data_IF_640938432153
#
_entry.id   IF_640938432153
#
_cell.length_a   1.000
_cell.length_b   1.000
_cell.length_c   1.000
_cell.angle_alpha   90.00
_cell.angle_beta   90.00
_cell.angle_gamma   90.00
#
_symmetry.space_group_name_H-M   'P 1'
#
loop_
_entity.id
_entity.type
_entity.pdbx_description
1 polymer ?
#
# COMPACT_ATOMS: atom_id res chain seq x y z
N UNK A 1 -95.24 39.47 28.12
CA UNK A 1 -94.31 38.45 28.51
C UNK A 1 -93.84 39.45 29.25
N UNK A 2 -94.08 39.13 30.80
CA UNK A 2 -93.15 39.63 31.97
C UNK A 2 -92.01 39.30 32.46
N UNK A 3 -91.73 40.39 32.32
CA UNK A 3 -89.83 40.17 33.01
C UNK A 3 -89.54 39.44 34.42
N UNK A 4 -89.58 38.08 34.32
CA UNK A 4 -89.43 37.32 35.36
C UNK A 4 -88.17 36.74 36.26
N UNK A 5 -87.10 37.93 36.00
CA UNK A 5 -85.74 37.32 36.26
C UNK A 5 -85.49 39.02 36.87
N UNK A 6 -85.32 38.82 38.29
CA UNK A 6 -84.25 40.29 38.97
C UNK A 6 -83.41 40.34 37.83
N UNK A 7 -82.71 41.76 38.02
CA UNK A 7 -81.86 42.50 37.05
C UNK A 7 -80.52 41.92 38.03
N UNK A 8 -80.15 41.57 39.18
CA UNK A 8 -78.81 40.73 39.65
C UNK A 8 -79.13 39.57 38.82
N UNK A 9 -80.04 39.08 39.09
CA UNK A 9 -79.96 37.20 38.88
C UNK A 9 -79.66 37.18 36.77
N UNK A 10 -80.02 38.39 36.20
CA UNK A 10 -79.69 38.43 34.62
C UNK A 10 -78.11 38.99 34.62
N UNK A 11 -77.53 39.46 35.41
CA UNK A 11 -76.27 40.04 35.47
C UNK A 11 -75.39 38.51 36.09
N UNK A 12 -75.32 37.81 36.55
CA UNK A 12 -74.97 36.64 37.68
C UNK A 12 -75.11 35.32 36.15
N UNK A 13 -75.72 35.76 35.34
CA UNK A 13 -76.23 34.88 34.35
C UNK A 13 -75.30 34.88 33.18
N UNK A 14 -74.98 36.30 33.31
CA UNK A 14 -74.27 37.01 31.79
C UNK A 14 -72.90 36.85 31.97
N UNK A 15 -72.57 36.53 33.55
CA UNK A 15 -71.23 36.52 33.48
C UNK A 15 -70.81 34.72 33.52
N UNK A 16 -71.51 33.96 34.05
CA UNK A 16 -71.01 32.71 34.01
C UNK A 16 -71.73 32.35 32.53
N UNK A 17 -72.14 32.35 31.45
CA UNK A 17 -72.26 32.52 30.24
C UNK A 17 -70.91 32.84 29.81
N UNK A 18 -70.43 34.34 29.88
CA UNK A 18 -69.01 34.83 29.30
C UNK A 18 -67.71 33.76 30.03
N UNK A 19 -67.70 33.46 31.18
CA UNK A 19 -66.77 32.58 31.81
C UNK A 19 -67.12 30.90 31.08
N UNK A 20 -68.23 30.52 30.90
CA UNK A 20 -68.04 29.06 30.03
C UNK A 20 -67.13 29.69 28.36
N UNK A 21 -67.67 30.70 28.22
CA UNK A 21 -67.69 31.28 26.80
C UNK A 21 -65.65 30.48 26.83
N UNK A 22 -65.49 31.91 27.82
CA UNK A 22 -63.94 31.83 28.04
C UNK A 22 -62.95 30.77 28.24
N UNK A 23 -63.87 29.70 28.77
CA UNK A 23 -62.79 28.35 29.19
C UNK A 23 -63.61 27.49 27.70
N UNK A 24 -64.12 27.53 26.80
CA UNK A 24 -63.51 27.12 25.70
C UNK A 24 -62.54 27.72 24.74
N UNK A 25 -62.42 28.48 24.61
CA UNK A 25 -61.21 29.39 24.21
C UNK A 25 -59.86 29.18 24.88
N UNK A 26 -60.04 28.84 26.21
CA UNK A 26 -58.35 28.69 26.78
C UNK A 26 -58.29 27.21 26.39
N UNK A 27 -59.36 26.24 26.35
CA UNK A 27 -58.98 24.89 26.11
C UNK A 27 -58.78 24.76 24.13
N UNK A 28 -59.42 25.44 23.48
CA UNK A 28 -59.32 25.18 21.80
C UNK A 28 -57.52 25.85 21.86
N UNK A 29 -57.12 27.10 22.20
CA UNK A 29 -56.75 27.34 22.32
C UNK A 29 -54.53 26.43 23.08
N UNK A 30 -55.11 25.95 23.89
CA UNK A 30 -54.42 24.50 24.18
C UNK A 30 -54.66 23.48 23.73
N UNK A 31 -55.54 22.83 23.01
CA UNK A 31 -55.23 22.02 22.27
C UNK A 31 -54.51 22.44 20.64
N UNK A 32 -54.82 23.25 19.90
CA UNK A 32 -53.96 24.30 18.97
C UNK A 32 -52.65 23.95 19.28
N UNK A 33 -52.04 24.78 20.32
CA UNK A 33 -50.91 24.51 21.02
C UNK A 33 -50.08 23.38 20.83
N UNK A 34 -50.94 21.98 21.48
CA UNK A 34 -51.02 21.24 21.83
C UNK A 34 -50.40 20.05 20.45
N UNK A 35 -51.09 20.19 19.56
CA UNK A 35 -50.81 19.77 18.39
C UNK A 35 -50.24 20.36 17.45
N UNK A 36 -49.85 21.90 17.61
CA UNK A 36 -49.11 22.25 16.91
C UNK A 36 -47.24 22.10 17.47
N UNK A 37 -46.92 22.00 18.94
CA UNK A 37 -46.22 21.45 19.61
C UNK A 37 -45.68 20.22 18.94
N UNK A 38 -47.19 18.97 18.87
CA UNK A 38 -46.31 17.53 18.32
C UNK A 38 -46.20 17.55 16.75
N UNK A 39 -46.43 18.87 16.10
CA UNK A 39 -46.14 18.28 14.64
C UNK A 39 -44.74 19.06 14.55
N UNK A 40 -43.99 20.04 15.47
CA UNK A 40 -42.33 20.66 15.53
C UNK A 40 -41.77 19.66 16.08
N UNK A 41 -41.98 18.94 16.53
CA UNK A 41 -41.29 17.26 17.66
C UNK A 41 -41.37 16.94 16.27
N UNK A 42 -42.54 16.47 15.46
CA UNK A 42 -41.96 15.11 14.67
C UNK A 42 -41.19 15.67 13.13
N UNK A 43 -41.18 17.23 13.05
CA UNK A 43 -40.30 17.51 11.92
C UNK A 43 -38.81 18.10 12.91
N UNK A 44 -38.71 18.16 13.71
CA UNK A 44 -37.49 18.03 14.58
C UNK A 44 -36.56 16.25 14.80
N UNK A 45 -37.35 15.59 14.52
CA UNK A 45 -36.97 14.30 14.47
C UNK A 45 -36.94 14.18 13.06
N UNK A 46 -38.14 14.07 12.68
CA UNK A 46 -37.43 13.50 10.73
C UNK A 46 -36.13 14.17 9.89
N UNK A 47 -35.79 16.07 10.53
CA UNK A 47 -34.79 16.50 9.82
C UNK A 47 -33.41 16.23 10.86
N UNK A 48 -33.70 15.83 12.15
CA UNK A 48 -32.38 15.18 12.62
C UNK A 48 -31.96 13.85 12.33
N UNK A 49 -33.29 12.86 12.14
CA UNK A 49 -32.54 11.74 11.36
C UNK A 49 -32.05 11.77 9.80
N UNK A 50 -32.58 12.50 9.13
CA UNK A 50 -31.68 12.39 7.60
C UNK A 50 -30.76 13.40 7.86
N UNK A 51 -30.15 14.54 8.65
CA UNK A 51 -28.69 14.94 8.58
C UNK A 51 -27.74 13.57 9.39
N UNK A 52 -28.61 12.84 10.40
CA UNK A 52 -27.38 12.08 11.08
C UNK A 52 -27.10 11.00 9.59
N UNK A 53 -27.95 10.72 8.69
CA UNK A 53 -27.70 9.44 7.76
C UNK A 53 -26.40 10.24 6.84
N UNK A 54 -27.31 11.42 6.17
CA UNK A 54 -26.25 11.99 5.30
C UNK A 54 -24.47 12.34 5.98
N UNK A 55 -24.67 12.52 7.49
CA UNK A 55 -23.27 12.32 8.22
C UNK A 55 -22.64 11.58 7.94
N UNK A 56 -23.46 10.26 8.55
CA UNK A 56 -22.77 8.88 8.47
C UNK A 56 -22.46 8.68 7.24
N UNK A 57 -23.30 8.82 6.00
CA UNK A 57 -22.97 8.63 4.25
C UNK A 57 -21.27 9.07 3.93
N UNK A 58 -21.51 10.38 4.46
CA UNK A 58 -20.53 10.76 4.22
C UNK A 58 -18.83 10.49 4.73
N UNK A 59 -19.43 10.33 6.00
CA UNK A 59 -18.03 9.18 6.91
C UNK A 59 -17.58 8.34 6.72
N UNK A 60 -18.14 7.40 6.01
CA UNK A 60 -18.26 6.19 5.06
C UNK A 60 -17.51 6.69 3.84
N UNK A 61 -17.87 7.54 3.17
CA UNK A 61 -17.32 7.51 1.77
C UNK A 61 -16.06 8.15 1.64
N UNK A 62 -15.86 9.24 2.97
CA UNK A 62 -14.49 9.70 3.08
C UNK A 62 -13.53 8.87 3.76
N UNK A 63 -13.61 7.71 4.63
CA UNK A 63 -12.82 7.03 5.12
C UNK A 63 -12.66 5.56 4.03
N UNK A 64 -13.57 5.33 3.17
CA UNK A 64 -13.40 4.51 1.71
C UNK A 64 -12.52 5.35 1.10
N UNK A 65 -12.38 6.17 0.71
CA UNK A 65 -11.35 7.23 0.31
C UNK A 65 -10.35 7.40 0.37
N UNK A 66 -9.93 7.41 1.58
CA UNK A 66 -8.59 7.47 2.86
C UNK A 66 -7.99 5.95 2.32
N UNK A 67 -8.65 5.13 2.92
CA UNK A 67 -8.23 3.41 2.65
C UNK A 67 -7.96 3.19 1.48
N UNK A 68 -8.38 3.50 0.00
CA UNK A 68 -8.72 3.13 -1.25
C UNK A 68 -7.09 4.12 -1.59
N UNK A 69 -6.66 5.25 -1.34
CA UNK A 69 -6.03 6.15 -1.68
C UNK A 69 -4.77 5.48 -0.71
N UNK A 70 -4.77 5.23 0.46
CA UNK A 70 -3.40 4.37 1.30
C UNK A 70 -3.36 3.11 0.46
N UNK A 71 -4.12 2.40 0.05
CA UNK A 71 -3.71 1.15 -0.75
C UNK A 71 -3.29 1.32 -1.90
N UNK A 72 -3.36 2.27 -2.59
CA UNK A 72 -2.63 2.89 -4.07
C UNK A 72 -1.35 3.20 -3.61
N UNK A 73 -1.07 4.45 -2.88
CA UNK A 73 0.22 4.45 -2.49
C UNK A 73 1.05 3.61 -1.89
N UNK A 74 0.37 2.16 -1.24
CA UNK A 74 1.31 1.53 -0.90
C UNK A 74 1.81 0.78 -2.02
N UNK A 75 1.19 -0.02 -3.18
CA UNK A 75 1.09 -0.21 -4.03
C UNK A 75 2.10 0.48 -5.12
N UNK A 76 1.93 1.62 -4.92
CA UNK A 76 3.08 2.54 -5.80
C UNK A 76 4.38 2.94 -4.98
N UNK A 77 4.51 2.35 -4.10
CA UNK A 77 5.93 2.63 -2.91
C UNK A 77 6.32 1.59 -3.46
N UNK A 78 5.52 0.36 -3.77
CA UNK A 78 5.53 -1.16 -3.84
C UNK A 78 6.67 -1.37 -5.15
N UNK A 79 5.52 -0.61 -6.26
CA UNK A 79 6.43 -0.38 -7.68
C UNK A 79 7.67 0.03 -7.63
N UNK A 80 7.67 1.30 -6.63
CA UNK A 80 8.98 2.13 -7.22
C UNK A 80 10.21 1.41 -6.51
N UNK A 81 10.46 0.56 -4.99
CA UNK A 81 11.07 -0.10 -4.49
C UNK A 81 11.76 -1.35 -5.32
N UNK A 82 10.92 -1.99 -6.35
CA UNK A 82 11.17 -3.13 -7.15
C UNK A 82 12.09 -2.37 -8.23
N UNK A 83 11.62 -0.80 -8.70
CA UNK A 83 12.20 -0.66 -9.86
C UNK A 83 13.56 0.08 -9.33
N UNK A 84 13.54 0.96 -8.59
CA UNK A 84 14.87 0.95 -7.78
C UNK A 84 16.33 -0.47 -7.22
N UNK A 85 15.60 -1.14 -6.91
CA UNK A 85 16.09 -2.61 -6.98
C UNK A 85 16.51 -3.30 -8.20
N UNK A 86 15.66 -3.28 -9.29
CA UNK A 86 16.25 -4.05 -10.47
C UNK A 86 16.88 -2.89 -11.45
N UNK A 87 17.23 -1.92 -10.81
CA UNK A 87 18.32 -0.68 -11.57
C UNK A 87 19.49 -0.86 -11.02
N UNK A 88 19.46 -0.95 -9.43
CA UNK A 88 21.17 -1.23 -8.65
C UNK A 88 21.64 -2.92 -9.07
N UNK A 89 20.43 -3.98 -9.23
CA UNK A 89 20.70 -5.38 -9.51
C UNK A 89 21.36 -5.18 -11.43
N UNK A 90 20.48 -4.23 -12.35
CA UNK A 90 20.77 -4.27 -13.50
C UNK A 90 22.74 -3.26 -13.28
N UNK A 91 23.05 -2.67 -12.80
CA UNK A 91 24.15 -1.92 -12.77
C UNK A 91 25.24 -2.62 -12.25
N UNK A 92 25.26 -3.64 -11.32
CA UNK A 92 25.74 -4.62 -10.51
C UNK A 92 26.15 -5.48 -11.48
N UNK A 93 25.37 -6.04 -12.01
CA UNK A 93 25.17 -7.12 -13.04
C UNK A 93 26.55 -6.47 -13.99
N UNK A 94 25.98 -5.77 -15.01
CA UNK A 94 26.42 -4.94 -15.75
C UNK A 94 28.07 -4.38 -15.39
N UNK A 95 28.44 -3.70 -14.72
CA UNK A 95 29.68 -3.88 -13.98
C UNK A 95 30.45 -5.21 -13.98
N UNK A 96 29.92 -5.85 -13.66
CA UNK A 96 30.48 -7.37 -13.13
C UNK A 96 30.64 -7.48 -14.90
N UNK A 97 29.71 -7.94 -15.52
CA UNK A 97 30.41 -8.27 -17.21
C UNK A 97 31.51 -7.76 -17.64
N UNK A 98 31.10 -6.18 -17.50
CA UNK A 98 32.34 -5.15 -17.76
C UNK A 98 33.79 -5.85 -17.69
N UNK A 99 33.84 -6.03 -16.55
CA UNK A 99 35.36 -6.50 -15.87
C UNK A 99 35.77 -7.54 -16.16
N UNK A 100 34.67 -8.52 -16.30
CA UNK A 100 35.28 -10.11 -16.56
C UNK A 100 35.56 -9.90 -18.22
N UNK A 101 34.69 -9.49 -19.45
CA UNK A 101 35.22 -8.91 -20.19
C UNK A 101 36.66 -8.20 -20.72
N UNK A 102 36.96 -7.41 -19.69
CA UNK A 102 38.26 -6.10 -19.76
C UNK A 102 39.17 -7.32 -19.25
N UNK A 103 39.16 -8.08 -18.63
CA UNK A 103 40.08 -9.08 -17.91
C UNK A 103 40.43 -10.45 -18.87
N UNK A 104 39.55 -10.69 -19.82
CA UNK A 104 39.60 -11.69 -20.45
C UNK A 104 40.87 -12.05 -21.57
N UNK A 105 41.78 -12.73 -21.62
CA UNK A 105 42.57 -13.34 -22.49
C UNK A 105 41.94 -13.55 -24.08
N UNK A 106 42.63 -12.65 -25.23
CA UNK A 106 42.50 -12.89 -26.32
C UNK A 106 42.14 -14.28 -26.86
N UNK A 107 43.07 -15.00 -26.45
CA UNK A 107 42.66 -16.62 -26.97
C UNK A 107 41.91 -17.72 -26.15
N UNK A 108 40.68 -17.06 -25.24
CA UNK A 108 39.54 -17.64 -24.87
C UNK A 108 38.52 -17.32 -24.84
N UNK A 109 37.99 -18.11 -24.93
CA UNK A 109 36.83 -18.27 -26.06
C UNK A 109 35.66 -18.14 -24.75
N UNK A 110 34.15 -17.30 -24.58
CA UNK A 110 33.74 -17.95 -23.41
C UNK A 110 32.31 -18.15 -23.97
N UNK A 111 31.73 -19.24 -23.66
CA UNK A 111 29.73 -20.12 -24.13
C UNK A 111 29.30 -19.30 -23.22
N UNK A 112 29.46 -19.73 -22.03
CA UNK A 112 27.98 -19.19 -21.28
C UNK A 112 28.55 -17.96 -19.75
N UNK A 113 28.04 -17.53 -19.65
CA UNK A 113 28.45 -16.54 -18.03
C UNK A 113 27.20 -16.69 -17.54
N UNK A 114 27.01 -16.75 -16.22
CA UNK A 114 25.54 -17.06 -15.13
C UNK A 114 26.28 -16.38 -13.99
N UNK A 115 25.42 -15.19 -13.52
CA UNK A 115 25.96 -14.65 -12.16
C UNK A 115 24.33 -15.01 -11.72
N UNK A 116 24.61 -15.47 -10.14
CA UNK A 116 23.77 -15.15 -9.44
C UNK A 116 24.02 -14.72 -7.91
N UNK A 117 23.04 -14.05 -7.44
CA UNK A 117 23.48 -13.21 -6.36
C UNK A 117 22.83 -14.85 -4.62
N UNK A 118 23.98 -14.77 -4.29
CA UNK A 118 24.10 -15.79 -2.91
C UNK A 118 24.43 -15.16 -1.95
N UNK A 119 24.30 -15.60 -0.79
CA UNK A 119 24.98 -15.32 0.63
C UNK A 119 26.17 -16.30 0.53
N UNK A 120 27.01 -15.64 0.71
CA UNK A 120 28.59 -16.31 0.78
C UNK A 120 28.91 -16.29 1.87
N UNK A 121 28.21 -16.22 2.97
CA UNK A 121 28.58 -15.84 4.42
C UNK A 121 27.38 -16.02 5.48
N UNK A 122 27.29 -17.83 5.42
CA UNK A 122 25.92 -17.85 6.50
C UNK A 122 25.79 -17.19 7.78
N UNK A 123 27.04 -17.07 8.52
CA UNK A 123 27.31 -15.90 9.32
C UNK A 123 27.54 -15.22 10.00
N UNK A 124 27.99 -14.26 8.44
CA UNK A 124 28.02 -12.57 8.67
C UNK A 124 26.82 -11.90 7.70
N UNK A 125 25.98 -12.79 7.18
CA UNK A 125 25.02 -12.51 6.06
C UNK A 125 25.67 -11.60 5.18
N UNK A 126 26.39 -11.64 4.96
CA UNK A 126 26.85 -11.00 3.85
C UNK A 126 26.93 -11.26 2.47
N UNK A 127 25.84 -10.53 1.52
CA UNK A 127 25.63 -10.99 0.14
C UNK A 127 26.50 -10.72 -0.55
N UNK A 128 26.85 -11.41 -1.86
CA UNK A 128 27.44 -11.66 -2.91
C UNK A 128 26.96 -12.40 -3.80
N UNK A 129 28.12 -12.58 -4.97
CA UNK A 129 27.85 -12.74 -6.78
C UNK A 129 28.72 -13.70 -6.75
N UNK A 130 27.84 -15.24 -7.35
CA UNK A 130 28.51 -15.94 -7.43
C UNK A 130 28.59 -16.20 -9.11
N UNK A 131 29.98 -16.60 -9.98
CA UNK A 131 29.55 -16.56 -11.22
C UNK A 131 30.12 -17.13 -11.59
N UNK A 132 29.55 -18.28 -12.94
CA UNK A 132 30.15 -19.14 -13.49
C UNK A 132 30.37 -19.09 -14.64
N UNK A 133 31.55 -19.32 -15.20
CA UNK A 133 31.88 -19.02 -16.56
C UNK A 133 32.28 -20.39 -17.15
N UNK A 134 31.71 -20.51 -18.37
CA UNK A 134 31.82 -21.57 -19.04
C UNK A 134 32.44 -21.40 -20.49
N UNK A 135 33.52 -21.70 -21.13
CA UNK A 135 34.17 -21.29 -22.16
C UNK A 135 35.08 -22.55 -22.84
N UNK A 136 36.34 -22.10 -23.81
CA UNK A 136 37.42 -22.54 -24.64
C UNK A 136 38.60 -22.21 -23.98
N UNK A 137 39.56 -22.58 -23.80
CA UNK A 137 40.94 -22.15 -24.27
C UNK A 137 41.91 -23.41 -25.18
N UNK A 138 42.60 -22.99 -26.24
CA UNK A 138 43.31 -23.59 -27.19
C UNK A 138 44.27 -24.02 -26.06
N UNK A 139 44.92 -23.75 -25.14
CA UNK A 139 46.60 -24.16 -24.44
C UNK A 139 45.93 -24.36 -22.99
N UNK A 140 46.61 -24.32 -22.15
CA UNK A 140 46.79 -24.45 -21.13
C UNK A 140 47.27 -23.80 -20.13
N UNK A 141 48.34 -23.24 -20.82
CA UNK A 141 49.34 -21.97 -20.41
C UNK A 141 48.19 -20.61 -20.61
N UNK A 142 47.16 -20.50 -21.38
CA UNK A 142 46.50 -19.89 -21.64
C UNK A 142 45.42 -19.78 -20.28
N UNK A 143 45.04 -20.75 -19.94
CA UNK A 143 44.00 -21.18 -18.54
C UNK A 143 44.87 -20.59 -17.43
N UNK A 144 46.03 -21.03 -17.50
CA UNK A 144 46.76 -20.37 -16.43
C UNK A 144 46.91 -18.92 -16.39
N UNK A 145 46.98 -18.24 -17.12
CA UNK A 145 46.67 -16.80 -16.90
C UNK A 145 45.57 -16.33 -16.56
N UNK A 146 44.55 -17.11 -17.15
CA UNK A 146 43.10 -16.87 -16.60
C UNK A 146 42.92 -16.87 -15.42
N UNK A 147 43.49 -17.81 -14.88
CA UNK A 147 43.56 -18.28 -13.36
C UNK A 147 44.07 -17.07 -12.79
N UNK A 148 45.37 -16.90 -12.68
CA UNK A 148 45.88 -15.91 -12.20
C UNK A 148 44.94 -14.69 -12.49
N UNK A 149 44.48 -13.87 -13.21
CA UNK A 149 43.82 -12.82 -13.55
C UNK A 149 42.44 -12.83 -12.43
N UNK A 150 41.74 -14.22 -12.35
CA UNK A 150 40.61 -14.15 -11.83
C UNK A 150 40.80 -14.27 -10.56
N UNK A 151 42.50 -14.59 -9.74
CA UNK A 151 42.68 -14.55 -8.41
C UNK A 151 42.83 -13.22 -7.68
N UNK A 152 43.54 -12.82 -8.52
CA UNK A 152 43.98 -10.98 -8.79
C UNK A 152 42.50 -9.92 -8.18
N UNK A 153 41.27 -10.61 -8.70
CA UNK A 153 40.08 -9.95 -9.52
C UNK A 153 38.95 -10.63 -8.22
N UNK A 154 38.93 -11.61 -7.78
CA UNK A 154 38.08 -12.52 -7.41
C UNK A 154 38.53 -13.50 -6.05
N UNK A 155 37.64 -13.16 -5.00
CA UNK A 155 38.00 -14.03 -3.45
C UNK A 155 38.13 -15.41 -3.19
N UNK A 156 37.41 -15.94 -4.53
CA UNK A 156 37.86 -17.54 -4.41
C UNK A 156 37.23 -18.15 -5.89
N UNK A 157 38.34 -18.46 -6.65
CA UNK A 157 38.08 -19.44 -7.97
C UNK A 157 38.40 -20.65 -7.55
N UNK A 158 37.61 -20.84 -8.65
CA UNK A 158 37.64 -22.65 -8.36
C UNK A 158 37.44 -23.52 -9.64
N UNK A 159 38.74 -24.24 -9.73
CA UNK A 159 38.21 -24.92 -11.08
C UNK A 159 38.08 -26.62 -11.24
N UNK A 160 37.32 -27.07 -11.87
CA UNK A 160 36.75 -28.84 -11.68
C UNK A 160 38.35 -29.15 -11.98
N UNK A 161 39.20 -30.66 -11.04
CA UNK A 161 39.94 -30.77 -11.69
C UNK A 161 39.82 -31.46 -12.70
N UNK A 162 38.86 -31.96 -13.77
CA UNK A 162 38.99 -32.26 -14.67
C UNK A 162 39.35 -31.59 -15.69
N UNK A 163 39.26 -29.63 -15.48
CA UNK A 163 39.81 -28.79 -16.61
C UNK A 163 41.00 -28.83 -16.86
N UNK A 164 42.27 -29.98 -15.45
CA UNK A 164 43.94 -29.71 -15.68
C UNK A 164 44.00 -30.97 -16.43
N UNK A 165 43.01 -31.53 -17.24
CA UNK A 165 43.31 -33.37 -17.61
C UNK A 165 44.04 -32.94 -19.20
N UNK A 166 43.53 -31.68 -19.57
CA UNK A 166 44.03 -32.01 -21.45
C UNK A 166 45.11 -30.98 -21.37
N UNK A 167 45.72 -30.51 -21.99
CA UNK A 167 46.62 -30.01 -22.64
C UNK A 167 46.37 -29.00 -23.64
N UNK A 168 45.76 -29.52 -24.36
CA UNK A 168 45.32 -28.78 -25.73
C UNK A 168 43.90 -28.84 -26.07
N UNK A 169 43.13 -27.59 -25.86
CA UNK A 169 41.73 -27.75 -26.76
C UNK A 169 40.58 -28.15 -25.30
N UNK A 170 40.82 -27.11 -24.17
CA UNK A 170 40.54 -27.25 -23.08
C UNK A 170 38.70 -26.59 -23.25
N UNK A 171 37.78 -27.56 -22.85
CA UNK A 171 36.79 -26.85 -22.40
C UNK A 171 36.43 -26.84 -20.56
N UNK A 172 36.52 -25.16 -20.07
CA UNK A 172 36.97 -25.34 -18.62
C UNK A 172 35.08 -24.89 -18.36
N UNK A 173 35.18 -24.87 -17.01
CA UNK A 173 34.06 -24.29 -16.34
C UNK A 173 34.51 -23.63 -14.96
N UNK A 174 34.38 -22.18 -15.23
CA UNK A 174 34.93 -21.87 -13.45
C UNK A 174 33.81 -21.04 -12.28
N UNK A 175 33.93 -21.32 -11.60
CA UNK A 175 32.94 -20.70 -10.26
C UNK A 175 34.20 -19.83 -9.64
N UNK A 176 33.80 -18.24 -9.82
CA UNK A 176 34.75 -17.46 -8.87
C UNK A 176 33.40 -16.41 -8.14
N UNK A 177 33.93 -16.27 -7.02
CA UNK A 177 32.94 -15.26 -5.90
C UNK A 177 33.68 -14.17 -5.84
N UNK A 178 32.31 -12.88 -5.84
CA UNK A 178 32.88 -11.55 -5.55
C UNK A 178 32.43 -11.25 -4.69
N UNK A 179 32.74 -10.96 -3.63
CA UNK A 179 32.24 -10.01 -1.95
C UNK A 179 31.88 -8.45 -2.96
N UNK A 180 30.60 -8.28 -2.10
CA UNK A 180 30.38 -7.03 -2.03
C UNK A 180 31.06 -6.02 -0.89
#
# INVERSE_FOLDING_TARGET
MINLLPRAQKEKLKEEKEKRILIHWIVLILFFNLCFSLTLLNLKIFLSEKLKREKFELENQEKILKLETKKDILETNKLILNLLRFEKETKEFSEILFKIFQILPSEIKVNSLNVSKEILDKKTKKEGFRIILNGFSPERESLLKLKSILEENFTEVSFPAQTWVKEKDIDFSVTVLKKE
#
